data_IF_359523924932
#
_entry.id   IF_359523924932
#
_cell.length_a   1.000
_cell.length_b   1.000
_cell.length_c   1.000
_cell.angle_alpha   90.00
_cell.angle_beta   90.00
_cell.angle_gamma   90.00
#
_symmetry.space_group_name_H-M   'P 1'
#
loop_
_entity.id
_entity.type
_entity.pdbx_description
1 polymer ?
#
# COMPACT_ATOMS: atom_id res chain seq x y z
N UNK A 1 13.92 -26.85 8.11
CA UNK A 1 15.22 -26.58 8.21
C UNK A 1 15.28 -26.02 9.25
N UNK A 2 16.18 -26.65 10.21
CA UNK A 2 16.47 -25.91 11.75
C UNK A 2 16.88 -24.41 11.62
N UNK A 3 16.42 -23.60 12.96
CA UNK A 3 17.73 -22.70 12.82
C UNK A 3 18.82 -22.13 13.01
N UNK A 4 19.50 -23.30 12.81
CA UNK A 4 21.02 -23.63 12.88
C UNK A 4 21.81 -23.66 11.11
N UNK A 5 20.50 -24.18 10.81
CA UNK A 5 21.29 -24.48 9.21
C UNK A 5 20.35 -23.48 8.54
N UNK A 6 19.68 -23.02 8.80
CA UNK A 6 19.06 -21.57 8.02
C UNK A 6 20.12 -20.31 7.93
N UNK A 7 20.80 -20.28 9.55
CA UNK A 7 21.97 -18.79 9.15
C UNK A 7 22.68 -19.98 8.90
N UNK A 8 23.43 -21.36 8.84
CA UNK A 8 24.27 -21.30 8.06
C UNK A 8 24.62 -21.04 6.21
N UNK A 9 23.24 -21.75 5.86
CA UNK A 9 22.77 -21.88 4.34
C UNK A 9 22.83 -20.02 4.05
N UNK A 10 22.09 -19.21 4.66
CA UNK A 10 22.22 -17.56 4.25
C UNK A 10 23.83 -17.08 4.22
N UNK A 11 24.45 -17.67 5.46
CA UNK A 11 25.94 -17.31 5.60
C UNK A 11 26.82 -17.60 4.20
N UNK A 12 26.79 -18.90 3.76
CA UNK A 12 27.10 -19.48 2.62
C UNK A 12 26.70 -18.87 1.43
N UNK A 13 25.85 -17.79 1.61
CA UNK A 13 25.44 -17.23 0.03
C UNK A 13 24.06 -18.29 -0.77
N UNK A 14 23.82 -19.68 -0.16
CA UNK A 14 22.72 -20.19 -0.79
C UNK A 14 21.96 -19.30 -0.95
N UNK A 15 21.09 -18.63 -0.12
CA UNK A 15 20.31 -17.77 -0.76
C UNK A 15 19.99 -16.51 0.00
N UNK A 16 19.18 -15.11 -0.62
CA UNK A 16 19.93 -13.73 -0.34
C UNK A 16 18.92 -13.16 0.62
N UNK A 17 18.26 -14.16 0.93
CA UNK A 17 17.09 -13.56 1.84
C UNK A 17 16.45 -14.35 2.43
N UNK A 18 16.30 -13.88 4.26
CA UNK A 18 15.48 -14.65 5.27
C UNK A 18 14.15 -13.79 5.38
N UNK A 19 12.83 -14.19 5.39
CA UNK A 19 11.59 -13.91 6.28
C UNK A 19 11.13 -14.71 7.60
N UNK A 20 11.24 -13.77 8.44
CA UNK A 20 11.26 -14.84 9.81
C UNK A 20 10.16 -13.34 10.74
N UNK A 21 9.76 -14.18 11.72
CA UNK A 21 9.08 -13.34 12.79
C UNK A 21 9.72 -13.17 13.91
N UNK A 22 9.87 -12.19 14.52
CA UNK A 22 10.93 -11.82 15.88
C UNK A 22 11.64 -12.59 16.51
N UNK A 23 10.88 -13.66 16.69
CA UNK A 23 11.64 -14.66 17.73
C UNK A 23 12.81 -15.37 16.75
N UNK A 24 13.04 -15.02 15.54
CA UNK A 24 14.58 -15.34 14.79
C UNK A 24 15.46 -14.04 14.59
N UNK A 25 14.50 -12.93 14.82
CA UNK A 25 15.34 -11.70 14.97
C UNK A 25 16.08 -11.21 15.94
N UNK A 26 15.77 -11.60 17.04
CA UNK A 26 16.37 -10.94 18.36
C UNK A 26 17.56 -12.72 19.06
N UNK A 27 18.92 -12.47 19.40
CA UNK A 27 19.66 -12.90 19.76
C UNK A 27 20.63 -13.76 18.89
N UNK A 28 20.31 -13.69 17.63
CA UNK A 28 21.48 -14.32 17.10
C UNK A 28 22.43 -13.12 15.58
N UNK A 29 23.48 -13.79 16.27
CA UNK A 29 24.68 -12.83 15.67
C UNK A 29 24.73 -13.00 13.63
N UNK A 30 24.49 -11.77 13.10
CA UNK A 30 24.12 -11.78 11.85
C UNK A 30 24.92 -10.78 10.92
N UNK A 31 26.24 -10.98 11.13
CA UNK A 31 27.53 -10.15 10.30
C UNK A 31 26.92 -9.94 8.80
N UNK A 32 26.52 -10.64 7.69
CA UNK A 32 26.23 -10.39 6.66
C UNK A 32 24.75 -9.66 5.96
N UNK A 33 24.29 -9.67 7.48
CA UNK A 33 22.82 -8.30 6.52
C UNK A 33 22.87 -7.66 6.86
N UNK A 34 22.97 -6.49 5.56
CA UNK A 34 22.71 -5.16 4.70
C UNK A 34 21.88 -4.90 5.03
N UNK A 35 20.50 -5.43 5.01
CA UNK A 35 19.19 -4.52 4.82
C UNK A 35 18.67 -5.57 5.85
N UNK A 36 17.46 -4.57 6.40
CA UNK A 36 16.53 -5.43 7.38
C UNK A 36 15.21 -4.52 7.16
N UNK A 37 14.16 -5.03 6.47
CA UNK A 37 12.83 -4.77 6.54
C UNK A 37 11.83 -5.22 7.57
N UNK A 38 11.19 -4.39 8.22
CA UNK A 38 10.62 -4.54 9.15
C UNK A 38 8.45 -4.47 8.79
N UNK A 39 8.17 -5.29 8.15
CA UNK A 39 6.58 -5.40 8.37
C UNK A 39 5.30 -5.00 9.03
N UNK A 40 4.76 -3.95 9.24
CA UNK A 40 3.58 -3.89 10.39
C UNK A 40 4.29 -3.20 11.78
N UNK A 41 3.31 -3.40 12.52
CA UNK A 41 3.34 -2.68 14.00
C UNK A 41 4.22 -3.66 15.05
N UNK A 42 5.08 -2.81 15.43
CA UNK A 42 6.20 -3.96 16.62
C UNK A 42 6.38 -2.84 17.37
N UNK A 43 6.71 -3.94 18.74
CA UNK A 43 7.61 -2.66 19.42
C UNK A 43 9.09 -2.05 19.23
N UNK A 44 9.48 -1.04 19.70
CA UNK A 44 10.46 -0.45 19.06
C UNK A 44 11.36 -0.84 19.35
N UNK A 45 11.80 -1.27 20.42
CA UNK A 45 12.75 -1.96 21.15
C UNK A 45 13.30 -3.48 20.20
N UNK A 46 12.22 -4.06 19.97
CA UNK A 46 12.63 -5.36 19.22
C UNK A 46 12.79 -4.32 17.90
N UNK A 47 12.09 -3.29 17.00
CA UNK A 47 12.72 -2.93 15.97
C UNK A 47 14.05 -2.91 15.97
N UNK A 48 14.32 -1.86 17.15
CA UNK A 48 15.82 -1.06 17.11
C UNK A 48 16.74 -2.24 17.03
N UNK A 49 16.50 -3.69 18.15
CA UNK A 49 17.30 -4.36 18.19
C UNK A 49 17.50 -5.42 16.44
N UNK A 50 16.82 -5.24 15.79
CA UNK A 50 16.72 -5.88 14.38
C UNK A 50 17.73 -4.97 13.76
N UNK A 51 17.11 -3.95 13.33
CA UNK A 51 17.93 -2.57 12.94
C UNK A 51 19.30 -2.95 12.77
N UNK A 52 19.78 -3.07 14.14
CA UNK A 52 21.35 -2.72 15.19
C UNK A 52 21.82 -4.29 14.32
N UNK A 53 21.35 -4.74 13.91
CA UNK A 53 21.79 -5.94 12.73
C UNK A 53 22.69 -5.79 11.73
N UNK A 54 21.97 -4.77 10.95
CA UNK A 54 22.85 -3.90 9.66
C UNK A 54 23.81 -3.37 10.06
N UNK A 55 25.10 -3.43 9.28
CA UNK A 55 25.94 -2.92 9.30
C UNK A 55 27.17 -3.25 10.74
N UNK A 56 26.90 -4.43 10.89
CA UNK A 56 28.15 -5.15 11.99
C UNK A 56 29.38 -5.15 11.61
N UNK A 57 29.55 -5.41 10.34
CA UNK A 57 30.87 -5.35 9.69
C UNK A 57 31.35 -3.90 9.34
N UNK A 58 31.28 -2.88 10.12
CA UNK A 58 31.08 -1.66 10.21
C UNK A 58 30.97 -0.91 8.52
N UNK A 59 30.41 -1.61 7.60
CA UNK A 59 29.80 -0.51 6.49
C UNK A 59 28.61 -0.42 6.49
N UNK A 60 27.84 0.80 6.28
CA UNK A 60 26.29 1.27 6.49
C UNK A 60 25.19 -0.07 6.11
N UNK A 61 24.29 0.22 7.11
CA UNK A 61 23.31 -0.79 6.85
C UNK A 61 21.95 0.11 6.43
N UNK A 62 20.92 -0.79 6.15
CA UNK A 62 19.85 0.04 5.62
C UNK A 62 18.55 -0.75 6.65
N UNK A 63 17.94 0.35 7.35
CA UNK A 63 16.45 -0.26 7.79
C UNK A 63 15.46 0.04 7.14
N UNK A 64 14.49 0.05 6.82
CA UNK A 64 13.03 -0.26 6.22
C UNK A 64 12.12 -0.39 6.96
N UNK A 65 11.52 0.48 7.41
CA UNK A 65 10.35 0.44 8.58
C UNK A 65 9.17 0.73 7.77
N UNK A 66 8.06 -0.42 7.14
CA UNK A 66 7.06 -0.42 6.29
C UNK A 66 5.90 -0.44 7.50
N UNK A 67 5.79 0.57 7.60
CA UNK A 67 4.27 0.53 8.57
C UNK A 67 3.03 1.33 8.09
N UNK A 68 1.91 0.65 8.55
CA UNK A 68 0.59 0.37 7.58
C UNK A 68 0.27 2.52 7.94
N UNK A 69 -0.14 3.20 6.66
CA UNK A 69 -0.58 4.45 7.06
C UNK A 69 -2.01 4.77 8.31
N UNK A 70 -2.74 3.86 8.31
CA UNK A 70 -4.01 4.10 9.40
C UNK A 70 -3.68 2.46 9.38
N UNK A 71 -3.58 2.32 11.42
CA UNK A 71 -3.58 0.93 12.12
C UNK A 71 -5.25 0.86 12.51
N UNK A 72 -5.48 -0.14 12.11
CA UNK A 72 -6.74 -0.63 12.55
C UNK A 72 -6.48 -1.04 14.83
N UNK A 73 -7.89 -0.21 15.39
CA UNK A 73 -7.53 -0.35 16.78
C UNK A 73 -6.31 0.57 17.10
N UNK A 74 -5.17 1.08 16.27
CA UNK A 74 -4.41 1.94 16.98
C UNK A 74 -4.70 3.49 16.78
N UNK A 75 -3.72 4.27 17.32
CA UNK A 75 -3.65 5.77 17.57
C UNK A 75 -2.86 6.23 15.51
N UNK A 76 -4.06 6.94 15.46
CA UNK A 76 -3.50 7.52 14.00
C UNK A 76 -3.49 8.71 13.97
N UNK A 77 -3.90 9.78 15.03
CA UNK A 77 -3.59 11.11 14.85
C UNK A 77 -2.52 11.73 15.78
N UNK A 78 -2.03 12.65 15.73
CA UNK A 78 -0.90 13.29 16.93
C UNK A 78 -1.75 13.69 18.14
N UNK A 79 -3.09 14.18 17.79
CA UNK A 79 -4.05 15.06 18.54
C UNK A 79 -4.25 13.34 19.68
N UNK A 80 -4.56 12.42 19.12
CA UNK A 80 -4.54 11.18 19.91
C UNK A 80 -3.76 10.67 20.85
N UNK A 81 -2.40 10.43 20.55
CA UNK A 81 -1.23 10.58 21.02
C UNK A 81 -0.95 11.15 21.44
N UNK A 82 -1.17 12.45 22.22
CA UNK A 82 -0.52 13.34 22.68
C UNK A 82 -1.79 12.85 24.02
N UNK A 83 -2.53 12.72 23.95
CA UNK A 83 -3.66 11.97 24.88
C UNK A 83 -3.81 11.15 25.97
N UNK A 84 -3.09 9.81 25.14
CA UNK A 84 -2.92 8.67 25.67
C UNK A 84 -1.72 8.49 26.28
N UNK A 85 -1.68 7.42 26.86
CA UNK A 85 -0.02 7.43 27.78
C UNK A 85 0.66 6.73 27.45
N UNK A 86 1.82 7.36 27.06
CA UNK A 86 3.24 7.51 26.55
C UNK A 86 4.12 6.65 27.06
N UNK A 87 3.79 5.55 27.74
CA UNK A 87 4.65 4.76 28.34
C UNK A 87 3.95 3.22 28.09
N UNK A 88 2.31 3.29 27.59
CA UNK A 88 1.96 1.95 27.08
C UNK A 88 2.38 1.74 25.98
N UNK A 89 2.50 0.61 25.75
CA UNK A 89 3.66 -0.45 24.60
C UNK A 89 2.47 0.05 23.19
N UNK A 90 1.26 -0.07 23.51
CA UNK A 90 0.39 0.14 22.22
C UNK A 90 0.56 1.30 21.56
N UNK A 91 0.75 2.09 22.63
CA UNK A 91 1.10 3.78 22.29
C UNK A 91 2.63 3.94 21.84
N UNK A 92 3.41 3.77 22.36
CA UNK A 92 4.87 3.22 21.58
C UNK A 92 4.80 3.03 20.27
N UNK A 93 4.33 2.02 20.03
CA UNK A 93 4.30 1.23 18.59
C UNK A 93 3.47 2.19 17.67
N UNK A 94 2.72 2.77 18.52
CA UNK A 94 1.85 4.14 17.20
C UNK A 94 2.43 4.70 17.05
N UNK A 95 3.30 5.22 18.10
CA UNK A 95 4.08 6.83 18.21
C UNK A 95 4.94 6.67 17.11
N UNK A 96 5.83 5.23 17.25
CA UNK A 96 7.00 4.93 16.64
C UNK A 96 6.95 5.30 14.88
N UNK A 97 5.52 4.94 14.71
CA UNK A 97 5.59 5.18 13.43
C UNK A 97 4.53 6.22 12.52
N UNK A 98 4.62 7.12 13.86
CA UNK A 98 4.03 8.32 13.38
C UNK A 98 4.72 9.52 13.62
N UNK A 99 6.25 8.99 14.19
CA UNK A 99 6.69 10.05 15.29
C UNK A 99 7.79 11.53 13.73
N UNK A 100 7.34 12.71 14.07
CA UNK A 100 8.06 13.86 12.78
C UNK A 100 9.44 13.76 13.48
N UNK A 101 10.14 13.13 14.58
CA UNK A 101 11.28 13.73 14.88
C UNK A 101 12.60 12.97 14.44
N UNK A 102 13.54 12.46 14.59
CA UNK A 102 14.45 12.18 14.14
C UNK A 102 14.64 10.38 14.80
N UNK A 103 14.22 10.14 13.81
CA UNK A 103 14.40 8.43 14.51
C UNK A 103 15.16 8.10 15.09
N UNK A 104 16.78 8.00 15.40
CA UNK A 104 18.23 7.57 15.32
C UNK A 104 17.54 7.95 17.23
N UNK A 105 17.61 9.48 17.39
CA UNK A 105 16.71 10.19 18.32
C UNK A 105 15.99 9.30 19.19
N UNK A 106 14.93 9.21 18.25
CA UNK A 106 13.56 8.34 19.29
C UNK A 106 13.65 7.17 19.40
N UNK A 107 14.30 6.63 18.95
CA UNK A 107 14.79 4.96 19.09
C UNK A 107 15.71 5.04 20.57
N UNK A 108 17.15 6.25 21.00
CA UNK A 108 17.03 6.14 21.90
C UNK A 108 16.72 6.62 22.99
N UNK A 109 15.98 7.71 22.85
CA UNK A 109 14.88 8.08 24.11
C UNK A 109 13.54 7.39 24.23
N UNK A 110 13.32 6.50 23.62
CA UNK A 110 12.72 5.00 23.60
C UNK A 110 13.28 4.01 24.87
N UNK A 111 14.65 3.87 24.16
CA UNK A 111 15.55 2.73 25.22
C UNK A 111 15.92 3.12 26.45
N UNK A 112 15.44 4.58 26.68
CA UNK A 112 16.43 4.81 27.83
C UNK A 112 15.28 5.53 28.95
N UNK A 113 13.65 5.90 28.18
CA UNK A 113 12.56 6.77 28.67
C UNK A 113 11.75 5.66 28.98
N UNK A 114 11.37 4.80 27.64
CA UNK A 114 10.41 4.37 27.41
C UNK A 114 8.69 4.68 26.64
N UNK A 115 9.53 5.82 25.89
CA UNK A 115 8.21 6.44 25.03
C UNK A 115 8.80 7.10 23.90
N UNK A 116 8.12 7.25 23.11
CA UNK A 116 8.50 7.52 21.41
C UNK A 116 8.47 9.47 21.76
N UNK A 117 9.25 9.97 21.14
CA UNK A 117 9.74 11.22 21.63
C UNK A 117 8.36 11.71 20.11
N UNK A 118 7.43 12.67 20.35
CA UNK A 118 6.42 13.34 19.23
C UNK A 118 6.71 14.93 18.09
N UNK A 119 7.51 15.39 19.25
CA UNK A 119 8.29 16.84 19.16
C UNK A 119 9.29 16.97 19.43
N UNK A 120 10.10 17.93 19.05
CA UNK A 120 11.89 18.47 18.78
C UNK A 120 12.19 19.27 20.24
N UNK A 121 10.90 19.82 20.33
CA UNK A 121 10.54 20.49 22.07
C UNK A 121 10.71 19.58 23.01
N UNK A 122 10.73 18.55 22.88
CA UNK A 122 10.72 17.28 24.13
C UNK A 122 12.25 17.20 24.71
N UNK A 123 12.09 18.17 26.33
CA UNK A 123 13.24 18.08 26.97
C UNK A 123 14.62 16.63 26.35
N UNK A 124 13.78 15.56 26.32
CA UNK A 124 14.92 14.03 26.17
C UNK A 124 15.41 14.06 24.82
N UNK A 125 14.46 14.57 24.04
CA UNK A 125 15.20 14.81 22.31
C UNK A 125 16.44 15.67 22.38
N UNK A 126 15.81 16.95 23.38
CA UNK A 126 17.17 17.71 22.93
C UNK A 126 18.04 17.43 23.67
N UNK A 127 17.76 16.66 24.52
CA UNK A 127 19.22 16.23 25.60
C UNK A 127 20.25 15.40 24.59
N UNK A 128 19.58 14.39 23.90
CA UNK A 128 19.97 13.59 23.18
C UNK A 128 20.79 14.24 21.89
N UNK A 129 19.97 14.95 21.25
CA UNK A 129 20.67 16.01 20.11
C UNK A 129 21.58 16.42 20.60
N UNK A 130 21.93 17.13 21.58
CA UNK A 130 23.28 18.03 22.57
C UNK A 130 24.35 16.82 22.61
N UNK A 131 23.82 15.78 23.15
CA UNK A 131 24.91 14.23 23.42
C UNK A 131 25.46 14.06 22.42
N UNK A 132 24.59 13.84 21.02
CA UNK A 132 25.33 13.48 19.83
C UNK A 132 25.84 14.56 18.74
N UNK A 133 25.61 15.80 19.01
CA UNK A 133 26.76 16.41 18.63
C UNK A 133 28.27 16.41 19.80
N UNK A 134 27.88 16.97 20.89
CA UNK A 134 28.93 16.98 21.71
C UNK A 134 30.17 15.52 21.38
N UNK A 135 29.04 14.30 21.03
CA UNK A 135 29.96 12.90 21.20
C UNK A 135 30.45 12.87 19.29
N UNK A 136 29.98 14.34 18.57
CA UNK A 136 30.38 14.30 17.07
C UNK A 136 30.22 13.11 16.28
N UNK A 137 28.69 12.83 16.77
CA UNK A 137 28.03 11.54 15.61
C UNK A 137 28.00 11.95 14.68
N UNK A 138 28.05 11.13 12.96
CA UNK A 138 27.61 11.82 11.80
C UNK A 138 26.13 11.89 11.93
N UNK A 139 25.99 13.14 11.41
CA UNK A 139 24.56 13.44 10.76
C UNK A 139 23.65 12.64 10.06
N UNK A 140 22.32 12.27 10.72
CA UNK A 140 21.12 11.30 10.85
C UNK A 140 20.72 11.61 9.37
N UNK A 141 20.89 10.38 8.54
CA UNK A 141 20.26 10.34 7.24
C UNK A 141 18.98 9.52 7.28
N UNK A 142 17.95 9.50 8.62
CA UNK A 142 16.97 8.80 8.34
C UNK A 142 15.83 9.67 7.37
N UNK A 143 14.62 8.84 7.37
CA UNK A 143 13.61 9.65 6.61
C UNK A 143 13.07 10.72 6.93
N UNK A 144 13.32 11.16 8.49
CA UNK A 144 12.58 12.24 8.92
C UNK A 144 13.30 13.58 9.15
N UNK A 145 15.18 13.41 8.71
CA UNK A 145 15.98 14.14 8.69
C UNK A 145 16.29 14.65 6.87
N UNK A 146 16.10 13.47 6.30
CA UNK A 146 16.60 13.54 4.83
C UNK A 146 15.65 13.01 4.14
N UNK A 147 14.53 13.84 3.81
CA UNK A 147 13.56 12.88 3.26
C UNK A 147 13.55 13.03 1.52
N UNK A 148 14.16 13.81 0.99
CA UNK A 148 14.40 14.09 -0.27
C UNK A 148 15.55 12.88 -0.43
N UNK A 149 16.57 12.39 0.19
CA UNK A 149 17.51 11.18 -0.47
C UNK A 149 16.55 10.34 -0.03
N UNK A 150 15.79 10.13 1.48
CA UNK A 150 15.05 8.87 1.77
C UNK A 150 13.73 8.44 0.43
N UNK A 151 13.10 9.15 -0.47
CA UNK A 151 12.76 9.36 -1.60
C UNK A 151 13.28 9.04 -2.58
N UNK A 152 14.27 9.21 -3.02
CA UNK A 152 15.81 8.76 -4.17
C UNK A 152 15.95 7.21 -3.73
N UNK A 153 15.92 7.16 -2.28
CA UNK A 153 16.82 5.79 -2.12
C UNK A 153 15.35 4.82 -2.29
N UNK A 154 14.24 4.90 -2.41
CA UNK A 154 13.30 3.86 -2.52
C UNK A 154 12.83 3.80 -3.89
N UNK A 155 13.41 4.80 -4.75
CA UNK A 155 13.51 4.60 -6.22
C UNK A 155 14.69 3.92 -6.99
N UNK A 156 16.02 3.87 -6.00
CA UNK A 156 17.00 3.20 -6.10
C UNK A 156 16.86 1.55 -5.66
N UNK A 157 15.78 1.38 -5.25
CA UNK A 157 15.72 -0.17 -4.69
C UNK A 157 15.78 -1.39 -5.70
N UNK A 158 15.17 -1.23 -6.63
CA UNK A 158 14.93 -1.77 -7.81
C UNK A 158 16.16 -1.70 -8.89
N UNK A 159 16.69 -1.16 -8.76
CA UNK A 159 18.67 -1.53 -9.31
C UNK A 159 19.54 -2.03 -8.09
N UNK A 160 19.33 -1.92 -7.18
CA UNK A 160 20.25 -1.97 -5.82
C UNK A 160 20.62 -3.32 -6.10
N UNK A 161 21.45 -3.47 -6.18
CA UNK A 161 22.81 -5.35 -6.33
C UNK A 161 23.45 -4.99 -5.23
N UNK A 162 24.47 -6.29 -4.57
CA UNK A 162 25.41 -6.00 -3.99
C UNK A 162 26.54 -5.56 -3.74
N UNK A 163 26.74 -5.21 -5.07
CA UNK A 163 28.09 -4.77 -5.55
C UNK A 163 27.59 -2.95 -5.63
N UNK A 164 26.60 -2.13 -5.86
CA UNK A 164 26.21 -0.85 -5.54
C UNK A 164 25.38 -0.36 -4.86
N UNK A 165 25.68 -1.11 -3.74
CA UNK A 165 24.65 -0.78 -2.41
C UNK A 165 25.15 0.28 -1.31
N UNK A 166 26.25 -0.01 -0.93
CA UNK A 166 26.83 1.10 -0.67
C UNK A 166 26.90 2.16 -1.52
N UNK A 167 27.09 2.49 -2.74
CA UNK A 167 27.12 3.43 -3.47
C UNK A 167 25.69 4.18 -3.27
N UNK A 168 24.46 3.21 -3.59
CA UNK A 168 23.65 3.64 -3.42
C UNK A 168 23.26 4.69 -1.81
N UNK A 169 23.23 3.87 -0.40
CA UNK A 169 23.23 4.34 0.27
C UNK A 169 24.57 5.77 0.53
N UNK A 170 25.20 5.98 -0.31
CA UNK A 170 26.32 7.03 0.28
C UNK A 170 25.86 8.23 -0.69
N UNK A 171 25.48 7.57 -2.11
CA UNK A 171 25.10 9.06 -3.01
C UNK A 171 23.63 8.50 -3.86
N UNK A 172 22.67 8.55 -3.44
CA UNK A 172 21.50 7.75 -4.15
C UNK A 172 21.54 8.55 -5.29
N UNK A 173 21.46 10.03 -5.33
CA UNK A 173 21.43 10.98 -6.72
C UNK A 173 22.50 10.52 -8.07
N UNK A 174 23.74 9.99 -7.38
CA UNK A 174 24.51 9.65 -8.83
C UNK A 174 24.68 8.07 -9.63
N UNK A 175 23.31 7.36 -9.58
CA UNK A 175 23.30 6.12 -10.31
C UNK A 175 22.41 6.48 -11.61
N UNK A 176 22.44 5.93 -12.68
CA UNK A 176 21.97 5.90 -14.07
C UNK A 176 20.86 6.13 -14.03
N UNK A 177 19.96 7.11 -14.73
CA UNK A 177 18.60 6.86 -14.97
C UNK A 177 17.93 6.08 -15.19
N UNK A 178 16.90 6.11 -14.13
CA UNK A 178 16.11 4.84 -13.73
C UNK A 178 15.03 3.86 -15.38
N UNK A 179 14.96 4.59 -16.61
CA UNK A 179 14.48 4.65 -17.40
C UNK A 179 14.53 3.51 -18.33
N UNK A 180 16.06 2.53 -18.47
CA UNK A 180 16.51 1.53 -18.72
C UNK A 180 15.98 0.15 -17.85
N UNK A 181 15.38 0.51 -16.77
CA UNK A 181 14.60 -0.63 -15.37
C UNK A 181 12.98 -0.46 -15.53
N UNK A 182 12.57 0.47 -16.08
CA UNK A 182 11.47 0.19 -17.12
C UNK A 182 11.36 -1.06 -17.84
N UNK A 183 11.31 -2.26 -16.63
CA UNK A 183 10.62 -3.37 -16.97
C UNK A 183 9.54 -3.17 -17.26
N UNK A 184 8.26 -3.07 -18.25
CA UNK A 184 7.15 -2.61 -18.20
C UNK A 184 6.34 -3.11 -16.96
N UNK A 185 6.18 -2.66 -15.79
CA UNK A 185 5.24 -3.54 -15.11
C UNK A 185 4.22 -4.15 -16.54
N UNK A 186 4.18 -5.53 -16.20
CA UNK A 186 3.46 -6.56 -16.09
C UNK A 186 2.46 -5.87 -15.38
N UNK A 187 1.48 -5.27 -15.22
CA UNK A 187 0.73 -4.97 -14.51
C UNK A 187 -0.15 -6.26 -14.90
N UNK A 188 0.41 -6.69 -13.20
CA UNK A 188 -0.40 -7.75 -13.11
C UNK A 188 -1.79 -6.35 -12.54
N UNK A 189 -2.83 -6.55 -13.87
CA UNK A 189 -4.07 -5.52 -13.59
C UNK A 189 -4.92 -6.51 -12.28
N UNK A 190 -4.51 -5.87 -11.05
CA UNK A 190 -5.61 -5.74 -10.14
C UNK A 190 -6.84 -5.64 -10.85
N UNK A 191 -7.35 -6.69 -10.71
CA UNK A 191 -9.52 -6.38 -11.34
C UNK A 191 -9.68 -4.65 -11.46
N UNK A 192 -10.21 -4.31 -12.21
CA UNK A 192 -10.53 -2.78 -12.32
C UNK A 192 -10.06 -2.12 -13.02
N UNK A 193 -10.17 -1.83 -14.52
CA UNK A 193 -10.55 -0.18 -14.72
C UNK A 193 -11.03 0.09 -14.01
N UNK A 194 -10.40 1.14 -13.48
CA UNK A 194 -11.70 2.40 -13.12
C UNK A 194 -12.16 2.63 -14.02
N UNK A 195 -13.31 2.65 -14.09
CA UNK A 195 -14.09 2.91 -15.16
C UNK A 195 -14.10 4.79 -15.12
N UNK A 196 -13.85 5.53 -15.40
CA UNK A 196 -13.77 6.65 -15.39
C UNK A 196 -15.21 7.60 -15.66
N UNK A 197 -16.47 6.90 -15.22
CA UNK A 197 -17.95 7.28 -15.42
C UNK A 197 -17.77 7.80 -13.95
N UNK A 198 -18.13 8.96 -13.62
CA UNK A 198 -18.32 9.52 -12.54
C UNK A 198 -19.36 8.98 -11.64
N UNK A 199 -19.62 9.90 -10.29
CA UNK A 199 -20.76 9.37 -9.24
C UNK A 199 -21.31 8.20 -9.46
N UNK A 200 -21.62 7.42 -9.34
CA UNK A 200 -22.36 6.40 -9.79
C UNK A 200 -23.63 6.09 -8.00
N UNK A 201 -24.91 6.43 -8.22
CA UNK A 201 -25.48 6.87 -7.33
C UNK A 201 -26.29 5.40 -6.89
N UNK A 202 -26.18 4.02 -7.32
CA UNK A 202 -26.41 3.25 -7.35
C UNK A 202 -25.19 2.27 -6.34
N UNK A 203 -23.83 2.62 -6.88
CA UNK A 203 -23.16 2.07 -6.28
C UNK A 203 -22.39 2.89 -4.68
N UNK A 204 -22.96 3.93 -5.27
CA UNK A 204 -22.63 5.03 -3.64
C UNK A 204 -23.83 4.59 -2.59
N UNK A 205 -24.96 4.12 -3.12
CA UNK A 205 -25.98 3.71 -2.06
C UNK A 205 -25.31 2.09 -1.50
N UNK A 206 -25.41 1.77 -2.05
CA UNK A 206 -24.73 0.03 -2.21
C UNK A 206 -23.61 0.02 -0.96
N UNK A 207 -22.61 1.37 -1.08
CA UNK A 207 -21.56 1.90 0.15
C UNK A 207 -22.21 2.15 1.02
N UNK A 208 -22.97 3.16 1.05
CA UNK A 208 -23.92 3.46 2.48
C UNK A 208 -23.93 2.47 3.00
N UNK A 209 -25.07 1.44 2.51
CA UNK A 209 -25.71 0.56 3.13
C UNK A 209 -24.75 -0.71 4.02
N UNK A 210 -23.30 -0.45 3.05
CA UNK A 210 -21.96 -0.83 3.65
C UNK A 210 -21.97 -0.89 5.24
N UNK A 211 -21.64 0.39 5.12
CA UNK A 211 -21.44 1.08 6.44
C UNK A 211 -22.80 1.05 7.02
N UNK A 212 -23.94 1.46 7.04
CA UNK A 212 -24.66 0.97 8.05
C UNK A 212 -24.72 -0.44 8.76
N UNK A 213 -24.89 -1.39 7.65
CA UNK A 213 -24.62 -2.69 7.99
C UNK A 213 -23.54 -3.18 9.17
N UNK A 214 -22.17 -2.60 8.89
CA UNK A 214 -21.17 -3.13 9.79
C UNK A 214 -21.44 -1.85 10.81
N UNK A 215 -21.77 -1.02 11.16
CA UNK A 215 -22.18 -0.11 12.28
C UNK A 215 -23.26 -0.82 13.31
N UNK A 216 -24.39 -1.69 12.24
CA UNK A 216 -25.14 -2.35 13.32
C UNK A 216 -24.21 -3.38 13.80
N UNK A 217 -24.03 -4.34 12.90
CA UNK A 217 -22.77 -5.63 13.28
C UNK A 217 -21.72 -5.18 14.83
N UNK A 218 -20.99 -4.13 14.34
CA UNK A 218 -20.24 -3.67 14.92
C UNK A 218 -20.92 -3.46 17.03
N UNK A 219 -22.13 -3.02 16.55
CA UNK A 219 -22.63 -2.69 17.90
C UNK A 219 -23.51 -3.66 18.75
N UNK A 220 -23.99 -4.74 17.77
CA UNK A 220 -23.78 -5.88 18.30
C UNK A 220 -23.09 -6.99 18.62
N UNK A 221 -21.62 -6.61 18.39
CA UNK A 221 -20.94 -7.47 18.90
C UNK A 221 -20.29 -6.61 20.35
N UNK A 222 -20.24 -5.42 19.78
CA UNK A 222 -19.54 -4.52 20.96
C UNK A 222 -20.72 -3.70 21.77
N UNK A 223 -20.84 -3.69 23.30
CA UNK A 223 -21.90 -2.62 24.10
C UNK A 223 -20.79 -1.63 23.97
N UNK A 224 -22.15 -0.48 24.43
CA UNK A 224 -22.02 1.11 24.93
C UNK A 224 -20.78 1.70 24.85
N UNK A 225 -19.49 1.27 25.63
CA UNK A 225 -18.09 1.52 25.22
C UNK A 225 -17.44 0.54 24.91
N UNK A 226 -17.04 1.54 23.54
CA UNK A 226 -15.91 1.04 23.12
C UNK A 226 -14.92 2.62 22.66
N UNK A 227 -13.33 1.84 23.19
CA UNK A 227 -12.52 3.55 22.74
C UNK A 227 -12.73 3.65 21.48
N UNK A 228 -13.04 3.51 20.46
CA UNK A 228 -12.76 3.32 19.03
C UNK A 228 -14.44 3.61 18.50
N UNK A 229 -14.41 3.72 17.16
CA UNK A 229 -15.75 4.18 16.69
C UNK A 229 -15.37 2.85 15.30
N UNK A 230 -16.87 2.47 14.89
CA UNK A 230 -16.92 1.61 14.01
C UNK A 230 -16.17 2.78 12.65
N UNK A 231 -15.85 3.60 12.40
CA UNK A 231 -15.82 4.32 11.03
C UNK A 231 -14.28 3.90 11.30
N UNK A 232 -13.24 4.01 12.38
CA UNK A 232 -11.75 3.48 12.44
C UNK A 232 -11.96 2.63 12.13
N UNK A 233 -12.40 1.01 11.76
CA UNK A 233 -12.45 -0.20 11.49
C UNK A 233 -12.91 -0.14 9.56
N UNK A 234 -13.81 0.22 9.74
CA UNK A 234 -14.62 0.66 8.21
C UNK A 234 -15.67 1.45 7.88
N UNK A 235 -14.79 2.22 6.90
CA UNK A 235 -15.32 3.20 6.73
C UNK A 235 -15.57 3.70 5.19
N UNK A 236 -16.14 4.61 4.35
CA UNK A 236 -16.54 5.05 3.43
C UNK A 236 -15.57 4.62 2.17
N UNK A 237 -14.44 4.52 2.53
CA UNK A 237 -13.31 4.38 1.57
C UNK A 237 -13.40 2.58 1.24
N UNK A 238 -13.52 1.53 2.51
CA UNK A 238 -13.50 0.45 2.30
C UNK A 238 -14.85 0.26 1.81
N UNK A 239 -15.99 0.34 2.16
CA UNK A 239 -17.26 0.29 2.00
C UNK A 239 -17.41 0.53 -0.22
N UNK A 240 -16.52 2.15 -0.51
CA UNK A 240 -16.50 2.05 -1.91
C UNK A 240 -15.72 1.29 -2.49
N UNK A 241 -15.02 0.65 -2.37
CA UNK A 241 -13.71 -0.55 -2.69
C UNK A 241 -14.50 -1.76 -2.95
N UNK A 242 -14.96 -1.96 -1.82
CA UNK A 242 -16.05 -3.44 -2.26
C UNK A 242 -17.52 -2.41 -3.54
N UNK A 243 -18.18 -2.06 -3.35
CA UNK A 243 -19.26 -1.83 -3.72
C UNK A 243 -18.53 -1.46 -5.39
N UNK A 244 -16.99 -1.38 -5.85
CA UNK A 244 -17.10 -1.07 -7.04
C UNK A 244 -16.29 -2.25 -7.62
N UNK A 245 -16.15 -3.19 -6.60
CA UNK A 245 -15.86 -4.48 -7.26
C UNK A 245 -16.72 -5.88 -6.96
N UNK A 246 -17.51 -4.86 -7.00
CA UNK A 246 -18.66 -5.85 -6.43
C UNK A 246 -18.81 -7.22 -7.57
N UNK A 247 -18.75 -7.51 -8.44
CA UNK A 247 -18.45 -8.15 -9.72
C UNK A 247 -17.44 -9.45 -9.75
N UNK A 248 -16.37 -8.97 -8.93
CA UNK A 248 -15.59 -9.74 -9.03
C UNK A 248 -15.09 -10.21 -7.26
N UNK A 249 -15.87 -10.22 -6.66
CA UNK A 249 -16.37 -10.90 -5.21
C UNK A 249 -17.25 -12.39 -5.52
N UNK A 250 -16.04 -13.22 -5.29
CA UNK A 250 -16.59 -14.85 -5.42
C UNK A 250 -16.97 -14.82 -4.07
N UNK A 251 -16.41 -14.65 -2.76
CA UNK A 251 -16.27 -15.49 -1.37
C UNK A 251 -16.48 -14.47 -0.45
N UNK A 252 -16.08 -14.60 0.66
CA UNK A 252 -15.81 -13.57 1.85
C UNK A 252 -14.19 -13.30 2.05
N UNK A 253 -13.58 -14.22 1.68
CA UNK A 253 -12.06 -13.71 1.26
C UNK A 253 -11.67 -13.13 0.24
N UNK A 254 -12.03 -12.66 -0.59
CA UNK A 254 -11.95 -11.73 -2.23
C UNK A 254 -12.84 -10.28 -0.91
N UNK A 255 -13.10 -10.26 0.00
CA UNK A 255 -13.53 -9.40 1.04
C UNK A 255 -12.49 -8.88 1.56
N UNK A 256 -12.12 -9.78 2.77
CA UNK A 256 -10.71 -9.76 3.42
C UNK A 256 -9.58 -9.01 2.86
N UNK A 257 -9.07 -9.45 1.46
CA UNK A 257 -8.04 -9.60 0.48
C UNK A 257 -8.58 -7.84 0.00
N UNK A 258 -9.82 -7.50 -0.32
CA UNK A 258 -10.19 -5.65 -0.36
C UNK A 258 -10.04 -4.89 0.55
N UNK A 259 -10.58 -4.87 2.02
CA UNK A 259 -10.23 -4.26 2.77
C UNK A 259 -9.00 -4.76 3.44
N UNK A 260 -8.54 -5.71 3.21
CA UNK A 260 -7.26 -5.54 4.18
C UNK A 260 -6.71 -4.90 5.50
N UNK A 261 -5.55 -5.51 5.92
CA UNK A 261 -5.28 -5.88 7.48
C UNK A 261 -6.12 -6.25 8.68
N UNK A 262 -6.11 -6.48 9.73
CA UNK A 262 -6.84 -7.19 10.85
C UNK A 262 -8.25 -7.01 10.51
N UNK A 263 -9.15 -8.07 10.51
CA UNK A 263 -10.36 -8.31 10.51
C UNK A 263 -11.16 -8.83 11.62
N UNK A 264 -12.12 -7.44 11.78
CA UNK A 264 -13.35 -8.40 13.35
C UNK A 264 -13.50 -9.95 13.00
N UNK A 265 -13.89 -10.94 13.65
CA UNK A 265 -14.21 -12.23 13.26
C UNK A 265 -15.81 -11.76 13.11
N UNK A 266 -16.08 -12.56 11.93
CA UNK A 266 -17.06 -12.65 11.51
C UNK A 266 -17.67 -11.27 10.26
N UNK A 267 -16.61 -10.46 10.17
CA UNK A 267 -17.29 -8.74 9.55
C UNK A 267 -16.87 -9.41 7.61
N UNK A 268 -15.60 -10.33 7.65
CA UNK A 268 -16.17 -10.75 6.04
C UNK A 268 -17.03 -11.50 5.10
N UNK A 269 -17.57 -11.97 6.53
CA UNK A 269 -19.06 -12.92 6.07
C UNK A 269 -19.83 -12.22 5.93
N UNK A 270 -20.14 -11.45 7.19
CA UNK A 270 -21.38 -10.20 7.56
C UNK A 270 -21.20 -9.06 5.71
N UNK A 271 -20.01 -8.72 5.78
CA UNK A 271 -19.75 -7.86 4.74
C UNK A 271 -20.32 -8.55 3.30
N UNK A 272 -19.95 -10.02 2.93
CA UNK A 272 -19.93 -10.90 1.88
C UNK A 272 -21.55 -11.05 1.30
N UNK A 273 -21.91 -11.33 2.43
CA UNK A 273 -23.73 -11.25 2.57
C UNK A 273 -24.65 -10.22 2.77
N UNK A 274 -23.84 -8.88 2.44
CA UNK A 274 -24.54 -7.49 1.87
C UNK A 274 -24.12 -7.49 0.20
N UNK A 275 -22.98 -8.30 -0.02
CA UNK A 275 -22.53 -8.22 -1.58
C UNK A 275 -23.57 -9.28 -1.84
N UNK A 276 -23.81 -10.16 -1.60
CA UNK A 276 -24.62 -11.71 -2.22
C UNK A 276 -26.30 -10.54 -2.40
N UNK A 277 -26.57 -10.35 -1.28
CA UNK A 277 -28.16 -9.49 -1.16
C UNK A 277 -28.40 -8.46 -2.09
N UNK A 278 -27.52 -8.16 -2.28
CA UNK A 278 -26.95 -6.60 -2.99
C UNK A 278 -27.44 -6.72 -5.06
N UNK A 279 -26.40 -8.14 -4.92
CA UNK A 279 -26.73 -8.80 -6.34
C UNK A 279 -27.69 -9.40 -6.41
N UNK A 280 -28.49 -9.65 -5.32
CA UNK A 280 -30.28 -10.02 -5.71
C UNK A 280 -31.03 -9.22 -6.18
N UNK A 281 -31.01 -7.94 -5.36
CA UNK A 281 -31.40 -7.03 -5.65
C UNK A 281 -31.86 -6.28 -7.38
N UNK A 282 -33.52 -5.75 -7.54
CA UNK A 282 -33.96 -4.94 -8.36
C UNK A 282 -32.88 -4.39 -8.87
N UNK A 283 -32.33 -3.20 -7.90
CA UNK A 283 -31.68 -2.17 -8.65
C UNK A 283 -30.62 -2.61 -9.16
N UNK A 284 -30.01 -3.39 -8.85
CA UNK A 284 -28.34 -3.84 -9.05
C UNK A 284 -28.43 -4.68 -10.18
N UNK A 285 -29.89 -5.66 -10.79
CA UNK A 285 -29.95 -6.04 -11.78
C UNK A 285 -30.73 -4.57 -13.13
N UNK A 286 -31.38 -4.31 -12.64
CA UNK A 286 -31.54 -2.81 -13.44
C UNK A 286 -30.27 -1.78 -13.92
N UNK A 287 -29.28 -1.73 -12.65
CA UNK A 287 -28.33 -1.03 -12.93
C UNK A 287 -27.26 -2.14 -13.92
N UNK A 288 -27.34 -3.28 -14.44
CA UNK A 288 -26.42 -3.98 -14.71
C UNK A 288 -26.81 -4.51 -16.50
N UNK A 289 -28.03 -4.02 -16.31
CA UNK A 289 -28.71 -4.27 -17.97
C UNK A 289 -28.73 -2.99 -18.67
N UNK A 290 -28.66 -1.88 -18.06
CA UNK A 290 -28.15 -0.79 -18.28
C UNK A 290 -26.69 0.06 -18.57
N UNK A 291 -26.07 -1.04 -18.25
CA UNK A 291 -24.44 -1.16 -18.30
C UNK A 291 -24.22 -1.98 -19.90
N UNK A 292 -24.93 -2.66 -19.74
CA UNK A 292 -24.92 -3.99 -21.17
C UNK A 292 -25.05 -3.13 -22.07
N UNK A 293 -26.33 -2.74 -22.30
CA UNK A 293 -27.01 -1.77 -23.06
C UNK A 293 -26.35 -0.52 -23.50
N UNK A 294 -25.81 0.42 -22.59
CA UNK A 294 -25.08 1.07 -22.96
C UNK A 294 -23.59 0.53 -23.95
N UNK A 295 -23.06 -0.17 -23.59
CA UNK A 295 -21.80 -0.60 -23.63
C UNK A 295 -22.41 -1.33 -25.19
N UNK A 296 -23.21 -1.64 -25.62
CA UNK A 296 -23.66 -2.63 -26.80
C UNK A 296 -23.98 -1.04 -27.81
N UNK A 297 -24.70 -0.22 -27.15
CA UNK A 297 -24.93 1.41 -27.99
C UNK A 297 -23.80 1.57 -28.25
N UNK A 298 -22.83 2.03 -27.96
CA UNK A 298 -21.37 2.18 -27.82
C UNK A 298 -20.66 1.29 -28.69
N UNK A 299 -20.70 -0.25 -28.85
CA UNK A 299 -20.37 -1.03 -29.95
C UNK A 299 -20.28 -0.39 -31.10
N UNK A 300 -22.20 -0.44 -31.22
CA UNK A 300 -23.00 -0.07 -32.32
C UNK A 300 -22.30 1.06 -33.17
N UNK A 301 -22.40 2.51 -32.18
CA UNK A 301 -21.79 3.61 -32.98
C UNK A 301 -20.24 3.70 -33.62
N UNK A 302 -19.16 2.44 -32.98
CA UNK A 302 -17.96 2.49 -32.96
C UNK A 302 -18.27 1.66 -34.76
N UNK A 303 -18.69 0.46 -34.61
CA UNK A 303 -18.90 -0.10 -36.30
C UNK A 303 -19.53 0.74 -36.85
N UNK A 304 -20.67 1.48 -36.84
CA UNK A 304 -21.04 2.17 -37.79
C UNK A 304 -19.73 3.34 -38.24
N UNK A 305 -19.11 3.86 -37.08
CA UNK A 305 -18.15 5.06 -37.96
C UNK A 305 -17.00 4.35 -38.77
N UNK A 306 -17.13 3.43 -38.25
CA UNK A 306 -15.91 2.17 -39.13
C UNK A 306 -16.80 1.91 -40.69
N UNK A 307 -17.38 2.25 -40.66
CA UNK A 307 -18.77 1.71 -41.84
C UNK A 307 -18.44 2.63 -43.46
N UNK A 308 -18.22 4.37 -42.46
CA UNK A 308 -17.94 5.51 -43.23
C UNK A 308 -17.36 4.86 -44.20
N UNK A 309 -15.93 5.35 -44.68
CA UNK A 309 -15.02 5.16 -45.25
C UNK A 309 -15.31 4.23 -46.39
N UNK A 310 -15.46 2.81 -45.49
CA UNK A 310 -15.32 1.75 -47.06
C UNK A 310 -16.85 1.99 -47.75
N UNK A 311 -18.15 2.61 -47.27
CA UNK A 311 -19.19 2.87 -47.94
C UNK A 311 -18.80 4.05 -48.81
N UNK A 312 -17.55 4.69 -48.75
CA UNK A 312 -17.41 5.98 -49.43
C UNK A 312 -16.60 5.72 -50.21
N UNK A 313 -15.56 4.80 -50.00
CA UNK A 313 -14.43 4.16 -51.12
C UNK A 313 -15.82 2.79 -52.43
N UNK A 314 -16.27 2.25 -51.74
CA UNK A 314 -17.23 1.82 -52.13
C UNK A 314 -18.33 2.47 -53.56
N UNK A 315 -18.51 3.74 -53.17
CA UNK A 315 -19.36 4.60 -53.87
C UNK A 315 -18.80 5.20 -54.88
N UNK A 316 -17.35 5.44 -54.63
CA UNK A 316 -15.96 6.12 -55.79
C UNK A 316 -16.13 5.29 -56.97
N UNK A 317 -15.50 3.71 -56.47
CA UNK A 317 -15.69 2.83 -57.65
C UNK A 317 -16.67 2.71 -58.51
N UNK A 318 -18.05 2.64 -57.40
CA UNK A 318 -19.01 2.54 -58.51
C UNK A 318 -19.15 3.56 -59.45
N UNK A 319 -19.05 4.88 -59.04
CA UNK A 319 -19.18 5.76 -59.82
C UNK A 319 -17.68 5.69 -60.83
N UNK A 320 -16.99 5.36 -60.89
CA UNK A 320 -15.69 5.06 -61.77
C UNK A 320 -16.03 4.07 -62.75
N UNK A 321 -16.31 2.50 -62.01
CA UNK A 321 -16.55 1.87 -63.15
C UNK A 321 -18.12 2.66 -63.89
N UNK A 322 -19.05 3.19 -63.40
CA UNK A 322 -20.12 3.76 -64.49
C UNK A 322 -19.57 4.93 -65.74
N UNK A 323 -18.80 5.62 -65.26
CA UNK A 323 -18.06 6.67 -66.05
C UNK A 323 -16.84 5.97 -67.20
N UNK A 324 -16.85 4.65 -67.01
CA UNK A 324 -15.93 3.31 -68.21
C UNK A 324 -17.08 3.13 -68.78
N UNK A 325 -18.18 2.51 -68.48
CA UNK A 325 -19.37 1.73 -68.90
C UNK A 325 -19.98 3.10 -70.12
N UNK A 326 -19.70 4.61 -69.87
CA UNK A 326 -20.56 5.07 -70.12
C UNK A 326 -19.41 5.63 -71.64
N UNK A 327 -17.88 5.37 -71.32
CA UNK A 327 -17.10 5.80 -72.82
C UNK A 327 -17.15 4.69 -73.24
N UNK A 328 -17.39 3.68 -73.14
CA UNK A 328 -17.19 2.32 -73.51
C UNK A 328 -18.41 2.37 -74.79
N UNK A 329 -19.90 2.40 -74.64
CA UNK A 329 -21.11 2.07 -75.11
C UNK A 329 -21.02 4.13 -76.04
N UNK A 330 -19.93 4.88 -76.00
CA UNK A 330 -19.99 6.17 -76.85
C UNK A 330 -18.76 6.12 -78.21
N UNK A 331 -18.46 4.62 -78.56
CA UNK A 331 -17.46 4.42 -79.47
C UNK A 331 -18.00 3.57 -80.42
#
# INVERSE_FOLDING_TARGET
MDKEDTIGEFEKEDFPMISCTMALGLGQNWKRVRRVITMGRGDPSCIGQMMGRCGRDGRPGLAILFMEKKRKFGLNSLEAIAKADKEDDDVRMDSLAMTPVCLRIAFSVDNLYGYIPMDRDDPNYLREEIREEAEGFSVCKCSNCAPEEAELLLECMKVTTVDNFDSILDHPKHLPDTDAARTSKKTTTRGGKANDSGPNPVLDQFAGSLVENFNAFFRSQYKEATSFLPSQIFSGLEAHTIANSVDSIKDWRDVEDLIGGEAMDGEAEMLYQCVVSFRGGGEFKDYKDRQEKHEQDIQNEIDRIRRIPEEKRLSKEKKQKNREKKAINSR
#
